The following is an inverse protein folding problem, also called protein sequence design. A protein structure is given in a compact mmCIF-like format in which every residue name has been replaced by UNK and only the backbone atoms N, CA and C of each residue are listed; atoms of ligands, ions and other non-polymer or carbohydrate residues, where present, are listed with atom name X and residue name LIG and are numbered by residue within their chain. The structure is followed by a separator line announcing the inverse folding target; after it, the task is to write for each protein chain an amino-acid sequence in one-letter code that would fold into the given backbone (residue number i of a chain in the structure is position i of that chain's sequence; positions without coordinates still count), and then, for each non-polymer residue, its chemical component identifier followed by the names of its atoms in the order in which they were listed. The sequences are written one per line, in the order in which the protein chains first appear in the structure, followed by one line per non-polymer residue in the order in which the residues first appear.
data_IF_876469693767
#
_entry.id   IF_876469693767
#
_cell.length_a   1.000
_cell.length_b   1.000
_cell.length_c   1.000
_cell.angle_alpha   90.00
_cell.angle_beta   90.00
_cell.angle_gamma   90.00
#
_symmetry.space_group_name_H-M   'P 1'
#
loop_
_entity.id
_entity.type
_entity.pdbx_description
1 polymer ?
#
# COMPACT_ATOMS: atom_id res chain seq x y z
N UNK A 1 1.78 -0.68 10.38
CA UNK A 1 2.46 0.08 9.79
C UNK A 1 3.69 0.31 10.63
N UNK A 2 5.16 -0.33 10.73
CA UNK A 2 5.89 0.11 11.73
C UNK A 2 6.57 1.44 11.93
N UNK A 3 7.33 1.79 13.30
CA UNK A 3 7.53 2.82 13.44
C UNK A 3 7.85 3.63 12.25
N UNK A 4 7.93 4.91 11.52
CA UNK A 4 8.70 4.77 9.98
C UNK A 4 10.32 5.90 10.87
N UNK A 5 10.02 6.47 11.95
CA UNK A 5 10.89 6.89 12.49
C UNK A 5 12.17 6.16 12.91
N UNK A 6 12.24 4.60 12.68
CA UNK A 6 12.85 3.56 12.59
C UNK A 6 14.02 3.57 11.84
N UNK A 7 13.24 4.08 10.52
CA UNK A 7 14.05 3.95 9.11
C UNK A 7 14.71 2.81 8.65
N UNK A 8 14.06 1.72 9.29
CA UNK A 8 15.09 -0.43 9.02
C UNK A 8 13.80 -0.83 8.33
N UNK A 9 15.12 -1.62 6.99
CA UNK A 9 14.09 -2.35 6.04
C UNK A 9 15.32 -3.23 5.97
N UNK A 10 14.61 -4.89 5.34
CA UNK A 10 15.20 -5.68 5.10
C UNK A 10 14.97 -5.96 3.33
N UNK A 11 15.92 -6.76 2.73
CA UNK A 11 15.27 -6.91 1.86
C UNK A 11 15.78 -8.67 1.30
N UNK A 12 14.93 -9.59 0.74
CA UNK A 12 15.23 -10.85 1.18
C UNK A 12 15.71 -11.33 -0.31
N UNK A 13 16.37 -11.71 -0.61
CA UNK A 13 16.78 -11.77 -2.18
C UNK A 13 17.86 -13.82 -2.44
N UNK A 14 17.30 -13.97 -3.50
CA UNK A 14 18.07 -15.37 -3.56
C UNK A 14 19.75 -15.44 -3.30
N UNK A 15 20.06 -16.58 -2.94
CA UNK A 15 21.10 -17.05 -1.73
C UNK A 15 22.42 -16.25 -2.52
N UNK A 16 22.65 -16.07 -4.44
CA UNK A 16 23.56 -16.00 -4.84
C UNK A 16 23.85 -14.77 -4.90
N UNK A 17 22.62 -13.45 -4.75
CA UNK A 17 22.44 -12.34 -4.86
C UNK A 17 23.10 -11.39 -3.27
N UNK A 18 23.13 -12.16 -2.04
CA UNK A 18 23.27 -11.85 -0.80
C UNK A 18 24.78 -10.90 -0.96
N UNK A 19 25.74 -11.92 -0.90
CA UNK A 19 27.04 -11.01 -0.78
C UNK A 19 27.08 -9.76 -2.22
N UNK A 20 26.49 -9.86 -3.57
CA UNK A 20 26.28 -8.44 -4.12
C UNK A 20 25.77 -7.57 -3.80
N UNK A 21 24.54 -7.66 -2.96
CA UNK A 21 23.89 -6.88 -2.39
C UNK A 21 24.25 -6.19 -1.03
N UNK A 22 25.17 -6.85 -0.43
CA UNK A 22 25.64 -6.36 0.91
C UNK A 22 26.85 -5.55 0.50
N UNK A 23 27.73 -5.78 -0.50
CA UNK A 23 28.58 -4.99 -1.05
C UNK A 23 27.78 -3.68 -1.47
N UNK A 24 26.91 -3.42 -2.08
CA UNK A 24 26.84 -2.53 -2.34
C UNK A 24 25.93 -1.79 -1.49
N UNK A 25 25.49 -2.26 -0.46
CA UNK A 25 24.69 -1.70 0.67
C UNK A 25 25.66 -1.02 1.48
N UNK A 26 26.72 -1.66 1.73
CA UNK A 26 28.27 -0.91 2.44
C UNK A 26 28.76 0.01 1.80
N UNK A 27 28.70 0.28 0.46
CA UNK A 27 29.35 0.90 -0.26
C UNK A 27 28.38 2.70 -0.47
N UNK A 28 26.99 2.40 -0.25
CA UNK A 28 25.60 3.59 -0.42
C UNK A 28 25.93 4.03 1.14
N UNK A 29 25.27 3.05 1.66
CA UNK A 29 24.86 3.25 3.60
C UNK A 29 26.38 3.08 4.24
N UNK A 30 26.37 3.97 4.81
CA UNK A 30 27.08 4.28 6.47
C UNK A 30 26.40 3.15 7.49
N UNK A 31 26.94 2.28 8.11
CA UNK A 31 26.63 1.74 9.21
C UNK A 31 26.53 2.55 10.67
N UNK A 32 25.66 2.97 11.49
CA UNK A 32 24.92 3.34 12.37
C UNK A 32 23.76 3.55 13.03
N UNK A 33 23.01 1.70 13.23
CA UNK A 33 21.76 2.20 13.47
C UNK A 33 21.70 0.68 14.41
N UNK A 34 23.16 -0.05 14.78
CA UNK A 34 23.00 -1.14 15.47
C UNK A 34 22.44 -1.39 16.89
N UNK A 35 22.21 -0.31 17.70
CA UNK A 35 21.19 -0.23 19.09
C UNK A 35 19.79 -0.61 18.17
N UNK A 36 19.29 0.31 17.30
CA UNK A 36 18.13 -0.13 16.73
C UNK A 36 17.97 -1.27 16.04
N UNK A 37 18.43 -1.83 15.28
CA UNK A 37 18.23 -3.28 14.83
C UNK A 37 18.31 -3.94 16.10
N UNK A 38 19.40 -3.72 16.96
CA UNK A 38 19.57 -5.04 18.14
C UNK A 38 18.00 -4.89 18.98
N UNK A 39 17.59 -3.68 19.22
CA UNK A 39 16.55 -3.71 19.81
C UNK A 39 14.80 -4.10 18.96
N UNK A 40 15.23 -3.69 17.94
CA UNK A 40 14.25 -4.55 16.52
C UNK A 40 14.47 -6.07 16.86
N UNK A 41 15.47 -6.62 16.57
CA UNK A 41 15.67 -8.00 16.93
C UNK A 41 15.02 -8.80 17.97
N UNK A 42 15.25 -8.29 19.23
CA UNK A 42 15.06 -8.33 20.21
C UNK A 42 13.19 -8.30 20.11
N UNK A 43 12.55 -7.36 19.69
CA UNK A 43 10.90 -7.32 20.02
C UNK A 43 10.90 -8.30 18.92
N UNK A 44 11.00 -8.22 17.61
CA UNK A 44 10.76 -9.76 16.79
C UNK A 44 11.25 -10.71 17.80
N UNK A 45 12.16 -11.38 18.13
CA UNK A 45 11.84 -12.42 18.78
C UNK A 45 11.14 -12.87 19.64
N UNK A 46 10.62 -12.20 20.27
CA UNK A 46 9.93 -11.58 21.97
C UNK A 46 8.57 -12.21 21.63
N UNK A 47 8.40 -11.95 20.05
CA UNK A 47 6.82 -11.95 19.57
C UNK A 47 6.22 -10.50 19.72
N UNK A 48 6.32 -9.68 19.75
CA UNK A 48 5.61 -8.48 20.73
C UNK A 48 5.47 -7.75 18.99
N UNK A 49 6.13 -7.88 18.38
CA UNK A 49 5.76 -7.00 16.52
C UNK A 49 4.77 -7.71 16.56
N UNK A 50 4.50 -9.41 16.40
CA UNK A 50 3.05 -9.60 15.68
C UNK A 50 1.89 -9.33 16.63
N UNK A 51 2.27 -9.36 18.07
CA UNK A 51 0.98 -9.62 18.33
C UNK A 51 0.63 -7.38 17.92
N UNK A 52 1.52 -6.55 18.12
CA UNK A 52 1.15 -5.42 17.57
C UNK A 52 1.01 -5.23 15.79
N UNK A 53 1.68 -6.09 15.09
CA UNK A 53 0.40 -5.76 13.96
C UNK A 53 -1.01 -6.65 13.69
N UNK A 54 -0.97 -7.93 14.58
CA UNK A 54 -2.66 -8.12 14.84
C UNK A 54 -3.57 -6.81 15.41
N UNK A 55 -2.71 -6.72 16.29
CA UNK A 55 -4.19 -5.45 16.98
C UNK A 55 -3.86 -4.42 15.74
N UNK A 56 -2.89 -3.43 15.13
CA UNK A 56 -3.34 -2.71 14.35
C UNK A 56 -4.16 -3.04 12.96
N UNK A 57 -3.56 -4.09 12.31
CA UNK A 57 -4.84 -4.42 11.44
C UNK A 57 -6.19 -4.78 11.76
N UNK A 58 -6.15 -4.59 12.55
CA UNK A 58 -7.98 -5.11 13.13
C UNK A 58 -8.40 -3.79 13.07
N UNK A 59 -7.81 -2.77 14.02
CA UNK A 59 -8.27 -1.41 13.84
C UNK A 59 -8.21 -1.00 12.77
N UNK A 60 -7.34 -1.13 12.00
CA UNK A 60 -7.53 -0.51 10.59
C UNK A 60 -8.56 -1.19 9.52
N UNK A 61 -8.65 -2.26 9.94
CA UNK A 61 -9.41 -3.26 9.27
C UNK A 61 -11.17 -2.57 9.49
N UNK A 62 -11.58 -2.40 10.44
CA UNK A 62 -12.63 -1.98 11.05
C UNK A 62 -12.85 -0.66 10.98
N UNK A 63 -12.33 0.56 11.15
CA UNK A 63 -11.88 1.64 9.93
C UNK A 63 -12.43 1.83 8.39
N UNK A 64 -11.74 0.66 7.45
CA UNK A 64 -11.92 0.85 6.65
C UNK A 64 -12.95 0.01 6.15
N UNK A 65 -13.16 -1.21 6.56
CA UNK A 65 -14.88 -1.83 6.13
C UNK A 65 -15.84 -0.27 6.67
N UNK A 66 -15.93 0.34 7.30
CA UNK A 66 -16.91 1.42 7.48
C UNK A 66 -16.61 2.25 6.51
N UNK A 67 -15.67 2.99 6.48
CA UNK A 67 -15.24 3.60 5.04
C UNK A 67 -15.92 3.29 3.39
N UNK A 68 -15.26 1.94 3.31
CA UNK A 68 -15.69 1.31 1.85
C UNK A 68 -17.47 1.10 1.80
N UNK A 69 -18.30 0.66 3.13
CA UNK A 69 -19.81 0.85 3.34
C UNK A 69 -19.76 1.79 2.59
N UNK A 70 -19.46 3.17 3.26
CA UNK A 70 -19.92 4.48 2.47
C UNK A 70 -19.47 4.60 1.63
N UNK A 71 -18.57 4.70 0.55
CA UNK A 71 -18.10 4.63 -0.63
C UNK A 71 -19.18 3.45 -1.32
N UNK A 72 -19.33 2.29 -1.17
CA UNK A 72 -20.13 1.64 -1.82
C UNK A 72 -20.99 1.69 -2.47
N UNK A 73 -21.91 2.79 -1.21
CA UNK A 73 -23.50 3.45 -1.40
C UNK A 73 -23.90 4.97 -2.23
N UNK A 74 -22.75 5.09 -2.76
CA UNK A 74 -22.63 6.35 -3.75
C UNK A 74 -22.96 5.83 -5.66
N UNK A 75 -23.67 6.58 -5.95
CA UNK A 75 -24.02 6.30 -6.98
C UNK A 75 -22.67 6.42 -8.42
N UNK A 76 -22.02 7.52 -7.88
CA UNK A 76 -20.67 7.34 -8.88
C UNK A 76 -19.65 6.31 -8.95
N UNK A 77 -19.84 6.27 -7.93
CA UNK A 77 -18.82 4.49 -7.66
C UNK A 77 -19.20 3.54 -8.27
N UNK A 78 -18.13 3.02 -8.97
CA UNK A 78 -18.26 1.45 -9.84
C UNK A 78 -17.92 0.79 -8.72
N UNK A 79 -17.00 0.60 -8.41
CA UNK A 79 -16.20 -0.28 -7.29
C UNK A 79 -15.14 0.22 -6.47
N UNK A 80 -15.12 -0.11 -5.27
CA UNK A 80 -14.09 -0.14 -3.82
C UNK A 80 -13.21 -1.34 -3.70
N UNK A 81 -11.42 -1.31 -3.72
CA UNK A 81 -11.34 -2.31 -3.39
C UNK A 81 -11.86 -2.87 -2.15
N UNK A 82 -11.60 -3.78 -1.75
CA UNK A 82 -12.03 -4.82 -0.35
C UNK A 82 -11.24 -4.13 0.31
N UNK A 83 -11.57 -4.12 1.95
CA UNK A 83 -10.65 -3.84 2.95
C UNK A 83 -9.69 -5.06 3.51
N UNK A 84 -8.40 -4.64 3.49
CA UNK A 84 -7.20 -5.45 3.57
C UNK A 84 -6.63 -4.90 4.51
N UNK A 85 -5.38 -5.83 4.81
CA UNK A 85 -4.05 -5.71 5.59
C UNK A 85 -2.78 -4.31 5.29
N UNK A 86 -3.84 -3.61 3.67
CA UNK A 86 -3.08 -2.67 3.70
C UNK A 86 -3.75 -1.67 3.86
N UNK A 87 -3.28 0.05 4.31
CA UNK A 87 -4.23 0.84 4.81
C UNK A 87 -4.90 1.91 3.88
N UNK A 88 -4.62 1.73 2.53
CA UNK A 88 -5.41 2.46 1.72
C UNK A 88 -6.48 1.83 1.36
N UNK A 89 -7.59 2.45 0.61
CA UNK A 89 -9.02 1.70 -0.40
C UNK A 89 -8.91 2.30 -1.84
N UNK A 90 -8.83 1.97 -2.84
CA UNK A 90 -8.85 2.41 -4.14
C UNK A 90 -10.37 2.28 -4.38
N UNK A 91 -10.91 3.73 -5.02
CA UNK A 91 -11.99 3.50 -5.11
C UNK A 91 -12.10 3.59 -7.12
N UNK A 92 -12.91 2.97 -7.72
CA UNK A 92 -13.20 3.15 -9.02
C UNK A 92 -14.76 4.00 -9.27
N UNK A 93 -14.66 4.75 -10.01
CA UNK A 93 -15.44 5.84 -10.34
C UNK A 93 -16.01 5.32 -11.94
N UNK A 94 -17.63 5.86 -12.16
CA UNK A 94 -18.21 6.01 -13.41
C UNK A 94 -17.29 6.67 -14.64
N UNK A 95 -17.04 5.65 -15.29
CA UNK A 95 -16.96 6.28 -16.83
C UNK A 95 -17.29 7.87 -17.04
N UNK A 96 -15.84 8.73 -17.59
CA UNK A 96 -16.35 9.78 -17.23
C UNK A 96 -15.87 10.87 -16.22
N UNK A 97 -16.04 10.23 -14.81
CA UNK A 97 -15.94 11.01 -13.89
C UNK A 97 -14.66 11.55 -13.88
N UNK A 98 -14.38 12.64 -13.66
CA UNK A 98 -12.54 13.08 -13.24
C UNK A 98 -12.27 13.17 -11.61
N UNK A 99 -11.66 12.47 -12.00
CA UNK A 99 -11.14 11.80 -9.83
C UNK A 99 -10.28 12.77 -9.62
N UNK A 100 -9.32 13.89 -10.85
CA UNK A 100 -8.12 15.17 -10.35
C UNK A 100 -9.30 16.19 -9.62
N UNK A 101 -10.24 16.33 -10.53
CA UNK A 101 -11.15 17.29 -10.20
C UNK A 101 -12.10 17.09 -9.19
N UNK A 102 -12.41 15.74 -8.51
CA UNK A 102 -12.41 15.76 -7.29
C UNK A 102 -11.67 15.58 -6.21
N UNK A 103 -10.60 15.29 -6.14
CA UNK A 103 -9.34 15.48 -5.10
C UNK A 103 -8.93 17.03 -4.79
N UNK A 104 -9.29 18.07 -5.89
CA UNK A 104 -9.01 19.35 -5.42
C UNK A 104 -10.54 19.96 -5.13
N UNK A 105 -11.40 19.17 -5.10
CA UNK A 105 -12.96 19.96 -4.54
C UNK A 105 -12.64 19.03 -2.86
N UNK A 106 -12.39 18.17 -2.84
CA UNK A 106 -12.51 17.66 -1.57
C UNK A 106 -11.08 17.93 -0.51
N UNK A 107 -10.22 18.70 -1.08
CA UNK A 107 -9.07 19.35 -0.80
C UNK A 107 -9.41 20.92 -0.05
N UNK A 108 -10.24 21.37 -0.81
CA UNK A 108 -10.70 22.56 0.07
C UNK A 108 -11.41 22.00 1.09
N UNK A 109 -12.39 21.27 1.16
CA UNK A 109 -13.02 20.55 2.38
C UNK A 109 -11.82 19.81 3.81
N UNK A 110 -10.54 20.15 3.27
CA UNK A 110 -9.33 19.48 4.05
C UNK A 110 -9.75 17.98 4.13
N UNK A 111 -9.84 17.18 3.08
CA UNK A 111 -9.83 15.64 2.98
C UNK A 111 -8.73 15.62 1.40
N UNK A 112 -8.34 15.03 1.97
CA UNK A 112 -6.64 14.64 1.30
C UNK A 112 -7.05 13.57 0.57
N UNK A 113 -6.90 13.44 -0.90
CA UNK A 113 -7.00 12.13 -1.68
C UNK A 113 -5.97 12.08 -2.82
N UNK A 114 -5.82 10.81 -2.96
CA UNK A 114 -4.67 11.00 -4.32
C UNK A 114 -5.53 10.25 -5.87
N UNK A 115 -5.55 11.40 -6.83
CA UNK A 115 -6.17 10.63 -7.95
C UNK A 115 -5.04 9.94 -8.61
N UNK A 116 -5.83 8.77 -9.20
CA UNK A 116 -4.95 7.57 -9.98
C UNK A 116 -4.78 7.75 -11.45
N UNK A 117 -5.58 8.53 -12.08
CA UNK A 117 -5.27 8.85 -13.30
C UNK A 117 -3.72 9.43 -14.19
N UNK A 118 -3.34 10.39 -12.94
CA UNK A 118 -1.90 10.87 -13.64
C UNK A 118 -0.57 9.83 -13.62
N UNK A 119 -0.98 8.99 -12.64
CA UNK A 119 0.24 7.64 -12.69
C UNK A 119 -0.19 6.23 -13.07
N UNK A 120 -1.38 6.34 -14.03
CA UNK A 120 -1.69 5.26 -14.59
C UNK A 120 -0.83 5.39 -15.93
N UNK A 121 -0.41 4.53 -16.31
CA UNK A 121 0.59 4.14 -17.16
C UNK A 121 -0.38 3.67 -18.47
N UNK A 122 -0.09 4.04 -19.36
CA UNK A 122 -0.77 4.22 -20.75
C UNK A 122 -0.79 3.12 -20.89
N UNK A 123 -1.77 2.30 -21.45
CA UNK A 123 -1.38 0.65 -21.68
C UNK A 123 -1.47 0.66 -23.69
N UNK A 124 -0.68 0.22 -23.86
CA UNK A 124 -0.29 0.10 -25.38
C UNK A 124 -1.43 -0.64 -26.02
N UNK A 125 -2.42 0.21 -27.01
CA UNK A 125 -3.23 -0.29 -27.71
C UNK A 125 -2.73 -1.12 -28.47
N UNK A 126 -3.14 -2.30 -28.07
CA UNK A 126 -2.69 -4.03 -28.62
C UNK A 126 -3.10 -4.88 -28.23
N UNK A 127 -4.47 -5.37 -28.20
CA UNK A 127 -4.49 -6.41 -28.46
C UNK A 127 -6.46 -6.64 -27.91
N UNK A 128 -7.32 -6.50 -29.65
CA UNK A 128 -8.20 -6.80 -29.63
C UNK A 128 -8.97 -8.01 -29.22
N UNK A 129 -9.75 -8.46 -27.98
CA UNK A 129 -10.11 -9.36 -27.80
C UNK A 129 -10.19 -10.32 -26.70
N UNK A 130 -11.39 -9.80 -25.66
CA UNK A 130 -12.51 -10.32 -25.12
C UNK A 130 -12.49 -9.33 -23.85
N UNK A 131 -13.97 -9.47 -23.56
CA UNK A 131 -15.30 -8.04 -22.93
C UNK A 131 -14.85 -8.39 -21.32
N UNK A 132 -13.81 -8.48 -20.67
CA UNK A 132 -13.30 -8.42 -19.28
C UNK A 132 -12.97 -6.99 -18.58
N UNK A 133 -14.32 -6.05 -19.23
CA UNK A 133 -14.32 -4.70 -18.50
C UNK A 133 -14.21 -4.73 -16.81
N UNK A 134 -12.65 -4.40 -16.42
CA UNK A 134 -12.38 -3.52 -15.29
C UNK A 134 -12.16 -4.45 -13.68
N UNK A 135 -11.26 -4.94 -13.28
CA UNK A 135 -10.49 -4.77 -12.10
C UNK A 135 -9.79 -5.26 -11.83
N UNK A 136 -8.85 -5.44 -10.58
CA UNK A 136 -7.77 -6.56 -9.64
C UNK A 136 -6.18 -6.76 -10.17
N UNK A 137 -5.80 -5.79 -9.87
CA UNK A 137 -4.12 -6.48 -8.72
C UNK A 137 -4.73 -6.66 -7.97
N UNK A 138 -5.35 -7.38 -7.03
CA UNK A 138 -5.10 -8.10 -6.24
C UNK A 138 -3.97 -9.36 -5.88
N UNK A 139 -2.37 -8.54 -5.03
CA UNK A 139 -1.38 -9.30 -5.35
C UNK A 139 -1.86 -10.26 -3.62
N UNK A 140 -2.71 -11.40 -3.54
CA UNK A 140 -2.68 -12.25 -2.00
C UNK A 140 -1.23 -13.38 -3.05
N UNK A 141 -0.75 -13.75 -2.44
CA UNK A 141 0.96 -14.10 -2.48
C UNK A 141 1.72 -13.95 -1.26
N UNK A 142 1.05 -15.19 -0.41
CA UNK A 142 1.80 -16.17 0.50
C UNK A 142 2.90 -15.55 1.62
#
# INVERSE_FOLDING_TARGET
MMFPGLRLGYLVVPRHLAAPMNRLRSELFREGRMLDQAVLAQFIFDGDLDAWCRRIQRDYLGRQQVLHDQLRSLPQVRSVSSPSSAISLCVEFAPGINDVGIAQSLLKEHLIVRPLSPVCANRPKGRLGDGRRHAVRGNAGA
#
